data_IF_474964679375
#
_entry.id   IF_474964679375
#
_cell.length_a   1.000
_cell.length_b   1.000
_cell.length_c   1.000
_cell.angle_alpha   90.00
_cell.angle_beta   90.00
_cell.angle_gamma   90.00
#
_symmetry.space_group_name_H-M   'P 1'
#
loop_
_entity.id
_entity.type
_entity.pdbx_description
1 polymer ?
#
# COMPACT_ATOMS: atom_id res chain seq x y z
N UNK A 1 34.88 -20.97 24.75
CA UNK A 1 33.98 -20.81 23.57
C UNK A 1 32.87 -19.53 24.02
N UNK A 2 32.33 -19.16 23.15
CA UNK A 2 31.60 -17.47 22.98
C UNK A 2 30.46 -18.14 23.37
N UNK A 3 30.18 -17.74 24.42
CA UNK A 3 28.31 -18.41 25.10
C UNK A 3 27.61 -16.96 23.94
N UNK A 4 26.53 -17.78 23.20
CA UNK A 4 25.38 -17.03 22.73
C UNK A 4 24.44 -16.84 23.49
N UNK A 5 23.84 -15.70 23.82
CA UNK A 5 22.59 -15.57 24.93
C UNK A 5 21.18 -14.66 24.17
N UNK A 6 20.24 -15.12 24.79
CA UNK A 6 19.19 -13.98 23.79
C UNK A 6 19.22 -12.90 24.41
N UNK A 7 18.81 -11.98 23.98
CA UNK A 7 18.68 -10.59 24.70
C UNK A 7 17.94 -10.19 25.40
N UNK A 8 16.82 -11.14 26.09
CA UNK A 8 15.92 -11.32 27.42
C UNK A 8 17.35 -12.00 28.78
N UNK A 9 17.81 -12.72 28.11
CA UNK A 9 18.72 -13.40 29.42
C UNK A 9 19.93 -12.65 29.65
N UNK A 10 20.60 -12.08 28.12
CA UNK A 10 21.51 -10.34 28.66
C UNK A 10 21.03 -9.61 29.27
N UNK A 11 19.76 -8.96 29.33
CA UNK A 11 19.65 -7.94 29.77
C UNK A 11 19.19 -8.00 31.25
N UNK A 12 18.36 -9.41 31.59
CA UNK A 12 18.55 -9.80 32.97
C UNK A 12 20.45 -10.10 33.72
N UNK A 13 21.05 -10.40 32.88
CA UNK A 13 22.56 -10.70 33.44
C UNK A 13 23.05 -9.85 33.66
N UNK A 14 22.90 -8.60 32.87
CA UNK A 14 23.77 -7.20 33.20
C UNK A 14 23.11 -6.05 33.69
N UNK A 15 21.81 -6.63 33.89
CA UNK A 15 20.70 -5.70 34.56
C UNK A 15 20.27 -4.35 33.85
N UNK A 16 20.47 -4.54 32.35
CA UNK A 16 20.63 -3.35 31.71
C UNK A 16 18.64 -3.75 30.80
N UNK A 17 18.60 -2.48 29.96
CA UNK A 17 17.42 -2.06 29.60
C UNK A 17 17.40 -2.82 28.14
N UNK A 18 16.57 -3.90 27.63
CA UNK A 18 16.78 -4.25 26.32
C UNK A 18 17.15 -3.57 25.31
N UNK A 19 16.80 -2.12 24.93
CA UNK A 19 17.14 -1.50 24.34
C UNK A 19 18.38 -1.40 24.66
N UNK A 20 19.06 -0.94 25.74
CA UNK A 20 20.16 -0.50 25.24
C UNK A 20 21.46 -1.68 24.07
N UNK A 21 20.71 -2.91 24.63
CA UNK A 21 21.67 -4.15 24.06
C UNK A 21 20.90 -3.80 22.43
N UNK A 22 20.16 -4.06 22.17
CA UNK A 22 19.51 -3.77 20.50
C UNK A 22 20.36 -2.48 20.02
N UNK A 23 20.32 -1.33 20.74
CA UNK A 23 21.17 -0.02 20.37
C UNK A 23 22.25 -0.44 19.72
N UNK A 24 23.27 -1.58 20.77
CA UNK A 24 24.35 -1.80 20.68
C UNK A 24 24.32 -2.58 19.30
N UNK A 25 23.52 -3.34 18.90
CA UNK A 25 23.59 -4.12 18.13
C UNK A 25 23.40 -3.70 16.89
N UNK A 26 22.35 -2.64 16.99
CA UNK A 26 22.09 -1.84 15.47
C UNK A 26 23.54 -1.05 15.43
N UNK A 27 24.25 -0.36 16.79
CA UNK A 27 25.08 0.43 16.23
C UNK A 27 26.52 -0.30 15.91
N UNK A 28 26.47 -1.81 15.25
CA UNK A 28 26.98 -3.11 15.05
C UNK A 28 28.64 -3.07 16.02
N UNK A 29 28.11 -2.97 17.36
CA UNK A 29 29.35 -2.89 18.52
C UNK A 29 28.98 -4.36 19.26
N UNK A 30 28.44 -5.10 18.99
CA UNK A 30 28.21 -6.43 19.76
C UNK A 30 27.37 -7.77 18.62
N UNK A 31 28.18 -8.72 17.80
CA UNK A 31 27.69 -9.65 17.05
C UNK A 31 26.57 -10.27 17.84
N UNK A 32 25.98 -10.46 16.65
CA UNK A 32 24.28 -10.66 16.58
C UNK A 32 24.30 -11.96 15.60
N UNK A 33 23.59 -13.12 16.05
CA UNK A 33 23.10 -14.06 15.31
C UNK A 33 21.64 -13.89 15.28
N UNK A 34 20.93 -14.50 13.70
CA UNK A 34 19.45 -14.62 13.74
C UNK A 34 19.18 -15.78 13.63
N UNK A 35 19.73 -17.10 14.10
CA UNK A 35 19.33 -18.49 13.93
C UNK A 35 17.84 -18.77 14.50
N UNK A 36 17.24 -19.92 13.90
CA UNK A 36 16.22 -20.14 14.31
C UNK A 36 15.00 -19.40 14.70
N UNK A 37 14.88 -18.54 14.62
CA UNK A 37 13.84 -17.06 15.31
C UNK A 37 13.89 -16.53 16.03
N UNK A 38 15.02 -17.16 16.80
CA UNK A 38 15.84 -16.02 18.07
C UNK A 38 16.73 -15.81 17.83
N UNK A 39 17.03 -13.91 18.57
CA UNK A 39 17.81 -12.93 18.27
C UNK A 39 19.30 -13.54 19.34
N UNK A 40 20.16 -13.49 19.04
CA UNK A 40 20.95 -14.02 20.50
C UNK A 40 22.06 -13.34 19.76
N UNK A 41 22.85 -12.77 21.03
CA UNK A 41 24.38 -11.60 20.79
C UNK A 41 25.14 -12.97 21.37
N UNK A 42 26.70 -12.45 21.22
CA UNK A 42 27.98 -13.05 21.96
C UNK A 42 28.01 -12.38 23.16
N UNK A 43 28.04 -12.84 23.97
CA UNK A 43 28.05 -12.58 25.43
C UNK A 43 29.40 -12.02 25.82
N UNK A 44 30.50 -12.91 25.28
CA UNK A 44 32.13 -12.48 25.18
C UNK A 44 31.88 -11.13 25.19
N UNK A 45 31.69 -10.22 23.69
CA UNK A 45 31.46 -9.17 23.04
C UNK A 45 30.62 -7.77 23.41
N UNK A 46 29.48 -8.75 24.27
CA UNK A 46 28.18 -7.66 25.06
C UNK A 46 29.57 -7.54 26.06
N UNK A 47 29.74 -8.28 27.18
CA UNK A 47 30.68 -8.02 28.31
C UNK A 47 32.01 -7.07 27.85
N UNK A 48 32.99 -7.55 26.87
CA UNK A 48 34.11 -6.82 27.13
C UNK A 48 33.65 -5.04 26.68
N UNK A 49 32.51 -4.95 25.51
CA UNK A 49 31.93 -3.69 25.19
C UNK A 49 31.66 -3.07 26.92
N UNK A 50 30.80 -3.30 27.45
CA UNK A 50 30.07 -3.22 28.77
C UNK A 50 31.34 -2.84 29.76
N UNK A 51 32.44 -3.59 29.80
CA UNK A 51 33.61 -3.21 30.40
C UNK A 51 34.08 -1.63 29.82
N UNK A 52 34.59 -1.80 28.66
CA UNK A 52 35.24 -0.41 27.81
C UNK A 52 34.37 0.73 28.40
N UNK A 53 33.38 1.05 28.00
CA UNK A 53 31.91 1.97 28.09
C UNK A 53 32.12 2.43 29.65
N UNK A 54 31.95 1.85 30.85
CA UNK A 54 32.11 1.40 32.03
C UNK A 54 33.04 2.67 32.44
N UNK A 55 34.24 2.27 31.51
CA UNK A 55 35.29 3.54 31.69
C UNK A 55 35.45 4.78 31.21
N UNK A 56 34.58 5.07 30.11
CA UNK A 56 34.18 6.61 30.28
C UNK A 56 33.30 6.36 28.93
N UNK A 57 33.07 7.44 28.37
CA UNK A 57 32.01 7.85 27.18
C UNK A 57 33.10 7.88 26.03
N UNK A 58 33.39 7.16 25.01
CA UNK A 58 34.39 7.55 24.17
C UNK A 58 34.15 7.91 22.99
N UNK A 59 34.39 9.18 22.46
CA UNK A 59 34.31 9.93 21.03
C UNK A 59 33.82 9.38 19.68
N UNK A 60 34.44 8.09 19.93
CA UNK A 60 33.84 6.58 19.00
C UNK A 60 32.60 6.15 19.18
N UNK A 61 32.01 6.51 20.35
CA UNK A 61 30.90 5.92 20.74
C UNK A 61 29.79 6.90 20.38
N UNK A 62 29.95 8.57 20.70
CA UNK A 62 29.13 9.28 20.09
C UNK A 62 29.12 9.10 18.65
N UNK A 63 30.41 9.09 17.75
CA UNK A 63 30.07 9.25 16.24
C UNK A 63 29.32 8.11 16.13
N UNK A 64 29.28 6.78 16.35
CA UNK A 64 28.59 6.27 15.88
C UNK A 64 26.94 6.03 16.44
N UNK A 65 26.98 7.07 16.98
CA UNK A 65 25.47 6.88 17.29
C UNK A 65 25.06 8.20 16.59
N UNK A 66 25.55 8.49 16.18
CA UNK A 66 25.57 10.38 15.24
C UNK A 66 25.27 9.64 14.06
N UNK A 67 26.06 8.81 13.70
CA UNK A 67 25.58 8.12 12.60
C UNK A 67 24.49 7.01 12.20
N UNK A 68 24.28 6.21 13.29
CA UNK A 68 23.19 5.70 13.31
C UNK A 68 21.53 6.46 13.13
N UNK A 69 21.51 7.32 14.29
CA UNK A 69 20.89 8.57 14.03
C UNK A 69 20.48 8.29 12.76
N UNK A 70 21.31 9.52 11.83
CA UNK A 70 21.46 9.98 10.72
C UNK A 70 20.82 8.83 9.50
N UNK A 71 21.47 7.83 9.79
CA UNK A 71 20.93 6.09 8.44
C UNK A 71 19.35 6.71 9.44
N UNK A 72 18.55 6.29 10.09
CA UNK A 72 17.57 6.35 10.80
C UNK A 72 16.67 7.50 10.07
N UNK A 73 17.31 8.77 9.85
CA UNK A 73 16.59 9.61 9.75
C UNK A 73 16.53 9.80 7.83
N UNK A 74 17.51 9.00 7.67
CA UNK A 74 17.86 9.30 6.34
C UNK A 74 16.49 8.09 5.49
N UNK A 75 16.74 6.74 6.22
CA UNK A 75 15.62 6.27 6.22
C UNK A 75 14.15 6.55 6.26
N UNK A 76 14.02 7.19 7.18
CA UNK A 76 12.78 7.92 7.76
C UNK A 76 12.06 8.99 6.41
N UNK A 77 12.88 9.66 5.89
CA UNK A 77 12.70 10.55 4.50
C UNK A 77 12.22 9.65 3.41
N UNK A 78 13.13 9.02 3.58
CA UNK A 78 12.80 7.64 2.10
C UNK A 78 11.40 6.84 2.32
N UNK A 79 11.01 6.40 3.71
CA UNK A 79 9.50 6.27 3.94
C UNK A 79 8.58 7.20 3.73
N UNK A 80 8.79 8.49 3.92
CA UNK A 80 7.80 9.71 3.29
C UNK A 80 7.72 9.70 1.75
N UNK A 81 8.83 10.10 1.59
CA UNK A 81 8.72 10.33 0.17
C UNK A 81 8.21 8.54 -0.77
N UNK A 82 7.89 7.79 -0.35
CA UNK A 82 7.51 6.37 -0.88
C UNK A 82 6.41 6.56 -0.71
N UNK A 83 5.41 7.23 0.42
CA UNK A 83 4.46 7.31 1.08
C UNK A 83 3.63 8.33 -0.14
N UNK A 84 4.36 9.55 -0.14
CA UNK A 84 3.88 10.79 -1.06
C UNK A 84 3.41 10.13 -2.61
N UNK A 85 4.38 9.33 -3.20
CA UNK A 85 4.54 8.33 -4.47
C UNK A 85 3.10 7.65 -4.60
N UNK A 86 2.90 6.67 -2.98
CA UNK A 86 1.51 5.99 -3.65
C UNK A 86 0.49 6.74 -3.29
N UNK A 87 0.61 8.03 -2.37
CA UNK A 87 -0.93 8.99 -2.81
C UNK A 87 -0.96 9.61 -3.88
N UNK A 88 0.32 9.98 -4.75
CA UNK A 88 -0.34 10.36 -6.21
C UNK A 88 -0.54 9.64 -6.72
N UNK A 89 -0.30 7.94 -7.20
CA UNK A 89 -0.90 6.66 -7.61
C UNK A 89 -2.58 6.74 -7.31
N UNK A 90 -2.24 6.79 -5.89
CA UNK A 90 -3.60 6.57 -5.71
C UNK A 90 -4.98 7.55 -6.05
N UNK A 91 -4.31 9.13 -5.94
CA UNK A 91 -4.72 10.01 -6.85
C UNK A 91 -5.33 10.07 -8.27
N UNK A 92 -4.37 9.79 -8.84
CA UNK A 92 -4.59 9.47 -10.21
C UNK A 92 -5.70 8.02 -10.66
N UNK A 93 -5.37 6.96 -9.98
CA UNK A 93 -6.63 6.10 -10.17
C UNK A 93 -7.53 6.63 -9.55
N UNK A 94 -8.19 7.42 -8.74
CA UNK A 94 -9.40 7.98 -8.35
C UNK A 94 -9.68 8.76 -9.31
N UNK A 95 -9.00 9.55 -10.37
CA UNK A 95 -9.22 10.23 -11.03
C UNK A 95 -9.72 10.05 -12.35
N UNK A 96 -9.00 8.69 -13.02
CA UNK A 96 -9.62 7.74 -13.67
C UNK A 96 -10.76 6.83 -13.70
N UNK A 97 -11.44 6.42 -12.07
CA UNK A 97 -12.87 5.75 -11.67
C UNK A 97 -13.49 7.23 -11.99
N UNK A 98 -13.35 8.25 -11.66
CA UNK A 98 -14.37 9.30 -11.78
C UNK A 98 -14.94 9.85 -13.07
N UNK A 99 -13.46 9.51 -14.51
CA UNK A 99 -13.56 9.68 -15.50
C UNK A 99 -14.69 8.72 -16.22
N UNK A 100 -14.12 7.50 -16.20
CA UNK A 100 -15.20 6.20 -16.18
C UNK A 100 -16.90 6.10 -15.83
N UNK A 101 -16.36 6.64 -14.90
CA UNK A 101 -18.11 6.79 -13.73
C UNK A 101 -19.00 7.65 -14.89
N UNK A 102 -18.57 9.11 -15.31
CA UNK A 102 -19.25 9.66 -16.38
C UNK A 102 -19.46 9.28 -17.58
N UNK A 103 -18.31 8.66 -17.96
CA UNK A 103 -18.90 8.34 -19.43
C UNK A 103 -19.97 6.94 -19.46
N UNK A 104 -20.13 6.35 -18.26
CA UNK A 104 -20.68 5.28 -18.14
C UNK A 104 -22.15 5.91 -17.82
N UNK A 105 -22.42 7.06 -17.26
CA UNK A 105 -23.40 7.83 -17.09
C UNK A 105 -24.04 8.56 -18.61
N UNK A 106 -23.22 8.90 -19.42
CA UNK A 106 -23.37 8.83 -20.72
C UNK A 106 -24.19 8.05 -21.48
N UNK A 107 -23.00 6.81 -21.70
CA UNK A 107 -24.08 5.31 -21.90
C UNK A 107 -24.91 5.23 -21.41
N UNK A 108 -25.23 5.23 -20.20
CA UNK A 108 -26.38 4.79 -19.67
C UNK A 108 -28.07 5.61 -20.02
N UNK A 109 -27.44 7.29 -20.46
CA UNK A 109 -28.45 8.39 -20.45
C UNK A 109 -29.00 8.06 -22.46
N UNK A 110 -27.74 7.70 -23.33
CA UNK A 110 -28.17 6.77 -24.45
C UNK A 110 -29.22 6.17 -24.82
N UNK A 111 -28.80 4.69 -23.70
CA UNK A 111 -29.10 3.50 -24.05
C UNK A 111 -30.80 3.92 -23.91
N UNK A 112 -30.75 4.65 -22.24
CA UNK A 112 -32.54 5.03 -22.54
C UNK A 112 -33.08 5.93 -22.94
N UNK A 113 -32.59 6.70 -23.74
CA UNK A 113 -33.19 7.16 -25.56
C UNK A 113 -33.64 6.89 -26.01
N UNK A 114 -32.19 5.57 -26.57
CA UNK A 114 -32.73 4.70 -27.50
C UNK A 114 -33.86 3.86 -27.60
N UNK A 115 -33.81 3.32 -26.01
CA UNK A 115 -35.02 2.39 -25.74
C UNK A 115 -36.68 3.33 -25.59
N UNK A 116 -36.44 4.45 -25.57
CA UNK A 116 -37.66 5.27 -25.33
C UNK A 116 -37.90 5.92 -26.89
N UNK A 117 -37.19 5.94 -27.74
CA UNK A 117 -37.39 5.64 -29.33
C UNK A 117 -38.08 4.20 -29.88
N UNK A 118 -37.58 3.07 -29.20
CA UNK A 118 -37.99 2.15 -29.96
C UNK A 118 -39.63 1.98 -29.40
N UNK A 119 -39.60 2.29 -28.21
CA UNK A 119 -41.33 2.68 -27.63
C UNK A 119 -41.95 3.27 -28.93
N UNK A 120 -41.50 4.78 -28.62
CA UNK A 120 -42.32 5.59 -29.87
C UNK A 120 -42.80 4.83 -30.81
N UNK A 121 -41.72 4.62 -31.83
CA UNK A 121 -42.02 3.88 -32.87
C UNK A 121 -42.53 2.24 -33.20
N UNK A 122 -42.69 1.74 -31.73
CA UNK A 122 -43.57 0.43 -31.95
C UNK A 122 -45.01 1.61 -31.67
N UNK A 123 -45.17 2.31 -30.70
CA UNK A 123 -46.89 3.14 -30.65
C UNK A 123 -46.80 3.36 -32.08
N UNK A 124 -46.47 4.12 -32.77
CA UNK A 124 -46.31 5.00 -34.18
C UNK A 124 -46.80 3.81 -35.28
N UNK A 125 -46.26 2.28 -35.00
CA UNK A 125 -46.39 1.45 -35.68
C UNK A 125 -47.64 0.67 -35.50
N UNK A 126 -48.23 0.95 -34.18
CA UNK A 126 -49.38 0.24 -33.75
C UNK A 126 -50.68 1.06 -34.21
N UNK A 127 -50.32 2.63 -34.17
CA UNK A 127 -51.23 3.73 -34.54
C UNK A 127 -51.78 3.43 -36.39
N UNK A 128 -50.44 3.13 -37.09
CA UNK A 128 -50.43 2.76 -38.44
C UNK A 128 -50.79 1.18 -38.55
N UNK A 129 -51.13 1.02 -37.73
CA UNK A 129 -52.06 -0.68 -37.83
C UNK A 129 -53.60 -0.36 -38.45
N UNK A 130 -54.06 1.00 -38.08
CA UNK A 130 -55.67 1.66 -38.18
C UNK A 130 -55.66 2.64 -39.61
N UNK A 131 -54.14 3.03 -40.01
CA UNK A 131 -53.76 3.90 -40.41
C UNK A 131 -54.22 3.30 -42.43
N UNK A 132 -55.30 4.45 -42.94
CA UNK A 132 -55.59 4.16 -44.73
C UNK A 132 -54.50 3.71 -45.72
N UNK A 133 -53.68 4.19 -45.20
CA UNK A 133 -52.88 3.54 -46.17
C UNK A 133 -52.49 1.94 -46.14
N UNK A 134 -52.40 1.29 -44.64
CA UNK A 134 -52.58 -0.30 -44.83
C UNK A 134 -53.92 -0.91 -45.09
N UNK A 135 -55.12 0.10 -45.47
CA UNK A 135 -56.15 -0.24 -45.99
C UNK A 135 -55.98 -0.24 -47.26
N UNK A 136 -55.43 0.54 -48.16
CA UNK A 136 -55.51 0.62 -49.69
C UNK A 136 -54.61 -0.49 -49.76
N UNK A 137 -53.22 -0.77 -49.12
CA UNK A 137 -52.24 -1.66 -49.42
C UNK A 137 -53.12 -3.19 -49.00
N UNK A 138 -54.04 -3.40 -48.17
CA UNK A 138 -54.93 -3.91 -48.06
C UNK A 138 -55.75 -4.53 -49.24
N UNK A 139 -56.61 -3.89 -50.00
CA UNK A 139 -57.74 -4.01 -51.14
C UNK A 139 -56.36 -3.71 -52.48
N UNK A 140 -55.43 -3.85 -52.25
CA UNK A 140 -54.12 -4.25 -53.39
C UNK A 140 -54.16 -5.41 -53.80
N UNK A 141 -53.61 -5.55 -52.82
CA UNK A 141 -52.99 -7.50 -52.66
C UNK A 141 -54.44 -8.34 -52.76
N UNK A 142 -56.11 -8.15 -52.60
CA UNK A 142 -57.21 -8.69 -53.08
C UNK A 142 -57.24 -8.59 -54.77
N UNK A 143 -56.23 -7.98 -54.93
CA UNK A 143 -57.03 -7.52 -56.64
C UNK A 143 -55.90 -8.36 -57.23
N UNK A 144 -54.30 -8.36 -56.72
CA UNK A 144 -53.49 -9.35 -57.37
C UNK A 144 -53.94 -10.72 -56.94
#
# INVERSE_FOLDING_TARGET
>A
MSEWISIEAAAEKYRLEKEYIWLWVEMKKVAVSYADDVVTVDDDSLQEFIKRTKLGITSEYIDALEQLCMEKNKSCRLYVSLLDMRDQELMAMRGQGSRLDGLWKMVEEQYERLRNFEKEAISDNAICSNCWIRKICRKLKRIL
#
